data_IF_027075302104
#
_entry.id   IF_027075302104
#
_cell.length_a   1.000
_cell.length_b   1.000
_cell.length_c   1.000
_cell.angle_alpha   90.00
_cell.angle_beta   90.00
_cell.angle_gamma   90.00
#
_symmetry.space_group_name_H-M   'P 1'
#
loop_
_entity.id
_entity.type
_entity.pdbx_description
1 polymer ?
#
# COMPACT_ATOMS: atom_id res chain seq x y z
N UNK A 1 -24.14 62.97 -32.13
CA UNK A 1 -23.87 61.97 -31.33
C UNK A 1 -22.01 61.47 -31.90
N UNK A 2 -21.24 61.76 -30.96
CA UNK A 2 -19.65 61.22 -31.30
C UNK A 2 -19.41 59.95 -30.22
N UNK A 3 -19.03 59.09 -31.31
CA UNK A 3 -18.62 58.14 -30.59
C UNK A 3 -16.96 58.08 -30.14
N UNK A 4 -17.15 57.77 -28.50
CA UNK A 4 -15.77 58.00 -28.05
C UNK A 4 -14.85 56.84 -28.27
N UNK A 5 -13.95 56.84 -28.51
CA UNK A 5 -12.90 55.42 -28.83
C UNK A 5 -12.39 55.02 -27.37
N UNK A 6 -12.77 53.56 -27.26
CA UNK A 6 -11.82 53.38 -25.72
C UNK A 6 -10.29 52.48 -26.25
N UNK A 7 -9.59 53.07 -25.59
CA UNK A 7 -8.44 52.90 -25.19
C UNK A 7 -8.26 51.08 -24.67
N UNK A 8 -7.87 50.52 -25.50
CA UNK A 8 -7.66 49.03 -24.79
C UNK A 8 -5.86 49.35 -23.78
N UNK A 9 -6.28 49.20 -22.67
CA UNK A 9 -4.68 48.72 -22.04
C UNK A 9 -3.53 48.06 -22.54
N UNK A 10 -2.14 48.53 -23.02
CA UNK A 10 -1.02 47.66 -23.40
C UNK A 10 -0.88 46.99 -22.05
N UNK A 11 -0.65 45.36 -22.25
CA UNK A 11 -0.08 45.03 -20.79
C UNK A 11 1.18 45.60 -20.10
N UNK A 12 1.23 45.67 -18.86
CA UNK A 12 2.54 45.85 -18.86
C UNK A 12 3.63 44.69 -18.49
N UNK A 13 4.46 45.01 -19.67
CA UNK A 13 5.63 43.84 -19.76
C UNK A 13 6.42 43.74 -18.12
N UNK A 14 7.25 42.50 -17.87
CA UNK A 14 7.75 42.34 -16.85
C UNK A 14 9.35 43.45 -16.81
N UNK A 15 9.34 44.13 -15.59
CA UNK A 15 10.59 45.16 -15.21
C UNK A 15 11.87 44.12 -15.27
N UNK A 16 13.31 44.43 -15.51
CA UNK A 16 14.61 43.82 -15.28
C UNK A 16 14.43 43.32 -13.71
N UNK A 17 14.30 44.38 -12.64
CA UNK A 17 14.64 43.75 -11.37
C UNK A 17 13.32 42.59 -11.01
N UNK A 18 12.68 42.58 -11.92
CA UNK A 18 11.65 41.45 -11.23
C UNK A 18 11.67 39.91 -11.91
N UNK A 19 12.38 40.26 -12.83
CA UNK A 19 13.35 38.80 -13.35
C UNK A 19 14.80 38.63 -12.53
N UNK A 20 15.33 39.47 -11.94
CA UNK A 20 16.60 39.08 -11.35
C UNK A 20 15.73 38.14 -10.40
N UNK A 21 14.76 39.06 -9.64
CA UNK A 21 13.75 38.65 -8.50
C UNK A 21 13.71 36.80 -8.33
N UNK A 22 12.82 36.77 -9.92
CA UNK A 22 12.52 35.72 -10.02
C UNK A 22 13.43 34.28 -10.10
N UNK A 23 14.93 35.04 -11.28
CA UNK A 23 15.91 33.96 -10.94
C UNK A 23 16.35 33.42 -9.47
N UNK A 24 16.92 34.38 -8.92
CA UNK A 24 17.33 34.36 -7.75
C UNK A 24 16.37 33.90 -6.49
N UNK A 25 14.90 33.70 -6.61
CA UNK A 25 14.04 32.92 -5.93
C UNK A 25 14.09 31.55 -6.10
N UNK A 26 13.74 31.34 -7.85
CA UNK A 26 14.21 29.65 -8.16
C UNK A 26 15.69 29.49 -7.89
N UNK A 27 16.47 29.98 -7.62
CA UNK A 27 18.05 29.53 -7.78
C UNK A 27 17.46 28.46 -5.85
N UNK A 28 17.19 29.50 -5.19
CA UNK A 28 17.37 29.39 -3.68
C UNK A 28 16.11 27.90 -3.78
N UNK A 29 14.90 28.30 -4.32
CA UNK A 29 14.01 27.19 -4.19
C UNK A 29 14.16 25.47 -4.56
N UNK A 30 15.14 25.65 -5.91
CA UNK A 30 14.72 24.54 -6.68
C UNK A 30 15.63 23.19 -6.18
N UNK A 31 16.64 23.66 -4.79
CA UNK A 31 17.25 22.68 -4.00
C UNK A 31 16.44 21.57 -3.09
N UNK A 32 15.63 22.82 -2.32
CA UNK A 32 14.47 21.82 -1.30
C UNK A 32 12.88 21.47 -2.03
N UNK A 33 13.03 21.83 -3.16
CA UNK A 33 11.95 21.08 -3.90
C UNK A 33 12.31 20.17 -4.62
N UNK A 34 14.05 19.62 -5.00
CA UNK A 34 13.83 18.62 -6.00
C UNK A 34 13.93 17.48 -4.61
N UNK A 35 14.70 17.69 -3.58
CA UNK A 35 14.62 16.79 -2.16
C UNK A 35 13.26 16.35 -1.50
N UNK A 36 11.81 17.33 -1.89
CA UNK A 36 10.87 16.91 -1.55
C UNK A 36 10.27 15.73 -2.72
N UNK A 37 10.74 16.00 -3.82
CA UNK A 37 10.07 15.64 -5.30
C UNK A 37 10.49 13.86 -4.72
N UNK A 38 12.38 13.93 -4.63
CA UNK A 38 12.60 12.67 -4.54
C UNK A 38 12.29 11.82 -3.61
N UNK A 39 11.85 12.63 -2.14
CA UNK A 39 11.58 11.71 -1.00
C UNK A 39 9.73 11.15 -1.40
N UNK A 40 9.23 11.92 -1.98
CA UNK A 40 7.70 11.67 -2.24
C UNK A 40 7.74 10.66 -3.03
N UNK A 41 8.37 10.17 -3.92
CA UNK A 41 8.71 9.45 -5.30
C UNK A 41 9.11 7.51 -4.44
N UNK A 42 9.92 7.76 -3.37
CA UNK A 42 10.24 7.00 -2.62
C UNK A 42 9.11 6.36 -1.79
N UNK A 43 8.24 6.95 -1.32
CA UNK A 43 7.56 6.85 -0.62
C UNK A 43 6.20 6.55 -0.89
N UNK A 44 6.21 6.86 -2.48
CA UNK A 44 4.44 6.72 -3.09
C UNK A 44 5.24 5.04 -3.94
N UNK A 45 6.45 4.40 -3.87
CA UNK A 45 7.13 3.04 -4.30
C UNK A 45 6.40 2.41 -2.94
N UNK A 46 7.18 3.17 -1.25
CA UNK A 46 6.70 2.32 -0.39
C UNK A 46 4.58 2.22 -0.29
N UNK A 47 4.43 3.01 -0.38
CA UNK A 47 2.92 2.98 0.16
C UNK A 47 2.04 2.09 -1.50
N UNK A 48 2.92 1.81 -2.57
CA UNK A 48 2.23 0.90 -3.52
C UNK A 48 2.76 -0.54 -3.06
N UNK A 49 3.83 -0.57 -2.39
CA UNK A 49 4.52 -2.12 -2.24
C UNK A 49 3.27 -2.70 -0.68
N UNK A 50 3.21 -1.76 0.27
CA UNK A 50 2.11 -1.98 1.01
C UNK A 50 0.64 -2.58 1.00
N UNK A 51 0.19 -1.35 -0.39
CA UNK A 51 -1.25 -1.75 -0.81
C UNK A 51 -0.94 -3.17 -1.38
N UNK A 52 -0.07 -3.56 -2.59
CA UNK A 52 0.01 -5.38 -3.01
C UNK A 52 0.32 -6.26 -1.83
N UNK A 53 0.97 -6.02 -1.09
CA UNK A 53 1.26 -6.64 0.30
C UNK A 53 0.05 -6.62 0.93
N UNK A 54 -0.64 -5.89 1.33
CA UNK A 54 -2.42 -5.95 2.07
C UNK A 54 -2.96 -6.78 0.96
N UNK A 55 -3.05 -6.47 0.11
CA UNK A 55 -4.09 -7.37 -1.11
C UNK A 55 -3.44 -8.92 -1.33
N UNK A 56 -2.17 -9.50 -1.07
CA UNK A 56 -1.80 -10.73 -1.18
C UNK A 56 -2.19 -11.17 0.16
N UNK A 57 -1.96 -10.74 1.19
CA UNK A 57 -2.60 -10.92 2.63
C UNK A 57 -3.74 -11.64 2.79
N UNK A 58 -4.30 -9.99 2.04
CA UNK A 58 -6.06 -10.50 1.99
C UNK A 58 -6.75 -11.72 1.00
N UNK A 59 -5.81 -11.84 0.20
CA UNK A 59 -6.33 -13.00 -1.27
C UNK A 59 -6.07 -14.37 -0.46
N UNK A 60 -4.94 -14.29 0.32
CA UNK A 60 -4.85 -15.67 0.87
C UNK A 60 -5.46 -15.99 2.27
N UNK A 61 -6.17 -14.77 2.68
CA UNK A 61 -7.34 -15.34 3.89
C UNK A 61 -8.48 -15.56 3.62
N UNK A 62 -8.50 -14.81 2.17
CA UNK A 62 -9.87 -15.66 1.72
C UNK A 62 -9.49 -16.77 0.93
N UNK A 63 -8.53 -17.57 0.42
CA UNK A 63 -8.69 -18.72 0.22
C UNK A 63 -8.64 -20.11 1.41
N UNK A 64 -7.76 -19.20 2.50
CA UNK A 64 -8.30 -20.33 4.02
C UNK A 64 -9.81 -20.14 4.06
N UNK A 65 -10.47 -19.16 4.09
CA UNK A 65 -11.82 -18.96 4.15
C UNK A 65 -12.25 -19.79 3.00
N UNK A 66 -12.23 -19.74 2.13
CA UNK A 66 -12.97 -20.83 1.63
C UNK A 66 -12.38 -22.32 1.53
N UNK A 67 -11.52 -22.59 2.35
CA UNK A 67 -10.72 -23.81 2.76
C UNK A 67 -11.85 -24.04 4.32
N UNK A 68 -11.86 -22.99 5.10
CA UNK A 68 -12.97 -23.30 5.82
C UNK A 68 -14.11 -23.80 5.60
N UNK A 69 -14.91 -23.40 4.77
CA UNK A 69 -16.21 -23.45 4.37
C UNK A 69 -16.46 -24.42 3.05
N UNK A 70 -15.36 -24.91 2.64
CA UNK A 70 -15.40 -26.53 1.71
C UNK A 70 -16.19 -27.73 2.62
N UNK A 71 -16.93 -27.89 1.65
CA UNK A 71 -17.71 -29.09 2.52
C UNK A 71 -16.28 -30.54 2.49
N UNK A 72 -15.08 -30.46 1.53
CA UNK A 72 -14.44 -31.59 1.63
C UNK A 72 -12.99 -31.24 2.43
N UNK A 73 -13.21 -29.76 2.99
CA UNK A 73 -11.88 -29.57 3.83
C UNK A 73 -12.39 -28.98 5.16
N UNK A 74 -12.98 -27.89 5.16
CA UNK A 74 -13.19 -27.94 6.87
C UNK A 74 -12.04 -27.20 7.79
N UNK A 75 -12.81 -26.91 9.22
CA UNK A 75 -11.31 -26.59 10.05
C UNK A 75 -10.48 -27.18 10.26
N UNK A 76 -10.51 -28.61 10.38
CA UNK A 76 -9.29 -29.53 10.19
C UNK A 76 -8.30 -29.49 9.09
N UNK A 77 -8.96 -28.77 7.62
CA UNK A 77 -7.65 -28.42 6.77
C UNK A 77 -6.57 -26.98 7.18
N UNK A 78 -7.31 -26.07 7.68
CA UNK A 78 -6.21 -24.88 8.21
C UNK A 78 -5.16 -25.73 8.47
N UNK A 79 -4.46 -26.04 8.67
CA UNK A 79 -3.00 -26.62 9.33
C UNK A 79 -1.69 -26.48 8.42
N UNK A 80 -1.21 -25.90 8.64
CA UNK A 80 0.90 -25.47 8.17
C UNK A 80 1.18 -25.86 7.33
N UNK A 81 1.29 -27.36 7.14
CA UNK A 81 1.36 -28.43 5.85
C UNK A 81 0.37 -28.21 4.75
N UNK A 82 -0.71 -27.31 4.65
CA UNK A 82 -1.73 -27.22 3.91
C UNK A 82 -1.29 -25.88 3.03
N UNK A 83 -0.78 -25.09 3.52
CA UNK A 83 -0.01 -23.66 3.16
C UNK A 83 1.16 -23.33 3.56
N UNK A 84 2.09 -24.05 2.74
CA UNK A 84 3.34 -23.56 2.34
C UNK A 84 3.85 -22.22 2.35
N UNK A 85 4.83 -21.67 2.55
CA UNK A 85 5.85 -20.58 2.84
C UNK A 85 5.83 -20.47 1.38
N UNK A 86 5.52 -19.21 0.77
CA UNK A 86 5.57 -18.78 -0.79
C UNK A 86 7.17 -17.67 -0.92
N UNK A 87 7.73 -18.43 -1.45
CA UNK A 87 9.05 -17.77 -1.47
C UNK A 87 9.53 -17.87 -2.99
N UNK A 88 9.81 -16.78 -3.89
CA UNK A 88 8.43 -16.12 -3.55
C UNK A 88 7.18 -15.81 -4.10
N UNK A 89 6.33 -15.05 -3.77
CA UNK A 89 4.94 -15.69 -4.50
C UNK A 89 4.74 -15.84 -5.64
N UNK A 90 4.41 -16.47 -6.44
CA UNK A 90 4.02 -16.56 -7.88
C UNK A 90 3.83 -15.29 -8.94
N UNK A 91 4.27 -14.94 -9.41
CA UNK A 91 4.04 -13.26 -10.25
C UNK A 91 3.89 -12.03 -9.39
N UNK A 92 4.75 -11.94 -8.21
CA UNK A 92 5.18 -11.35 -7.39
C UNK A 92 6.68 -11.29 -6.24
N UNK A 93 7.58 -11.21 -7.61
CA UNK A 93 8.79 -11.93 -7.27
C UNK A 93 9.58 -11.33 -5.91
N UNK A 94 8.85 -10.05 -5.43
CA UNK A 94 9.61 -9.42 -4.23
C UNK A 94 9.13 -9.29 -3.43
N UNK A 95 7.76 -10.28 -3.09
CA UNK A 95 6.61 -10.49 -2.09
C UNK A 95 7.14 -11.88 -1.68
N UNK A 96 7.47 -12.58 -0.18
CA UNK A 96 7.21 -13.43 0.18
C UNK A 96 5.94 -13.51 1.27
N UNK A 97 5.42 -14.41 1.33
CA UNK A 97 4.02 -14.59 2.11
C UNK A 97 3.98 -16.46 2.99
N UNK A 98 3.97 -16.18 3.90
CA UNK A 98 4.44 -17.34 5.17
C UNK A 98 2.31 -17.51 5.78
N UNK A 99 1.80 -18.74 5.94
CA UNK A 99 0.60 -18.58 7.13
C UNK A 99 1.37 -19.04 8.66
N UNK A 100 0.58 -18.81 9.56
CA UNK A 100 0.89 -19.29 10.73
C UNK A 100 -0.55 -19.19 11.90
N UNK A 101 -0.64 -20.58 12.27
CA UNK A 101 -1.65 -21.50 12.69
C UNK A 101 -0.90 -21.06 14.67
N UNK A 102 -2.26 -20.84 15.19
CA UNK A 102 -2.04 -21.17 16.42
C UNK A 102 -2.38 -22.63 17.00
N UNK A 103 -2.42 -22.48 18.27
CA UNK A 103 -3.00 -23.60 18.77
C UNK A 103 -4.39 -23.58 18.93
N UNK A 104 -4.50 -24.71 18.67
CA UNK A 104 -6.87 -24.47 19.06
C UNK A 104 -7.15 -23.64 20.78
N UNK A 105 -7.85 -22.93 20.67
CA UNK A 105 -8.24 -22.58 21.82
C UNK A 105 -9.83 -22.58 21.87
N UNK A 106 -10.50 -22.45 23.40
CA UNK A 106 -11.76 -23.37 23.39
C UNK A 106 -12.55 -22.14 24.35
N UNK A 107 -13.62 -21.08 23.92
CA UNK A 107 -14.43 -20.26 24.74
C UNK A 107 -15.91 -20.90 24.26
N UNK A 108 -16.70 -21.19 25.18
CA UNK A 108 -17.95 -21.17 25.36
C UNK A 108 -18.81 -22.55 24.06
N UNK A 109 -17.63 -23.17 25.05
CA UNK A 109 -17.73 -24.87 24.22
C UNK A 109 -17.41 -24.97 22.56
N UNK A 110 -17.00 -23.57 22.31
CA UNK A 110 -16.61 -23.65 20.65
C UNK A 110 -14.99 -23.56 20.60
N UNK A 111 -14.51 -24.42 19.86
CA UNK A 111 -13.22 -24.74 19.23
C UNK A 111 -12.96 -23.59 18.37
N UNK A 112 -11.44 -22.55 18.49
CA UNK A 112 -11.55 -21.71 17.32
C UNK A 112 -9.95 -21.72 17.23
N UNK A 113 -9.61 -21.47 16.07
CA UNK A 113 -7.94 -20.99 15.77
C UNK A 113 -7.35 -19.07 15.07
N UNK A 114 -6.27 -18.83 15.92
CA UNK A 114 -5.80 -17.94 15.24
C UNK A 114 -5.38 -18.56 14.37
N UNK A 115 -5.50 -17.68 12.97
CA UNK A 115 -4.83 -17.80 11.74
C UNK A 115 -4.34 -16.23 11.38
N UNK A 116 -2.98 -16.34 11.20
CA UNK A 116 -2.17 -15.32 10.92
C UNK A 116 -1.37 -15.18 9.20
N UNK A 117 -1.57 -14.16 8.54
CA UNK A 117 -1.10 -14.55 6.74
C UNK A 117 -0.27 -13.29 7.25
N UNK A 118 1.48 -13.35 6.57
CA UNK A 118 2.54 -12.59 6.45
C UNK A 118 2.83 -12.63 5.34
N UNK A 119 3.05 -11.36 5.02
CA UNK A 119 3.38 -10.60 3.67
C UNK A 119 4.62 -9.94 3.95
N UNK A 120 5.95 -10.02 3.48
CA UNK A 120 6.82 -9.18 3.60
C UNK A 120 7.65 -9.04 2.37
N UNK A 121 8.13 -7.97 2.15
CA UNK A 121 9.03 -7.13 0.85
C UNK A 121 9.92 -6.21 1.28
N UNK A 122 10.62 -5.83 0.49
CA UNK A 122 11.97 -4.98 0.47
C UNK A 122 11.30 -3.49 0.89
N UNK A 123 11.80 -2.89 1.72
CA UNK A 123 11.90 -1.29 2.14
C UNK A 123 10.34 -1.18 3.02
N UNK A 124 9.30 -2.07 3.04
CA UNK A 124 8.34 -1.16 4.26
C UNK A 124 8.35 -2.75 5.12
N UNK A 125 7.40 -2.51 6.40
CA UNK A 125 7.23 -3.14 7.36
C UNK A 125 6.50 -4.56 7.06
N UNK A 126 6.63 -5.49 7.31
CA UNK A 126 6.01 -6.98 7.52
C UNK A 126 4.51 -6.49 7.23
N UNK A 127 3.57 -6.70 6.69
CA UNK A 127 1.98 -6.80 6.70
C UNK A 127 1.16 -8.15 6.72
N UNK A 128 0.68 -7.48 8.55
CA UNK A 128 -0.24 -9.12 9.09
C UNK A 128 -1.57 -8.95 8.58
N UNK A 129 -2.46 -9.68 8.27
CA UNK A 129 -3.44 -9.96 8.29
C UNK A 129 -3.56 -11.07 9.76
N UNK A 130 -4.54 -11.14 10.64
CA UNK A 130 -5.14 -12.06 11.87
C UNK A 130 -6.47 -11.91 11.93
N UNK A 131 -7.24 -13.43 11.60
CA UNK A 131 -8.47 -13.53 12.02
C UNK A 131 -8.33 -14.78 13.10
N UNK A 132 -9.76 -15.08 13.45
CA UNK A 132 -10.13 -16.55 13.58
C UNK A 132 -10.86 -17.08 13.36
N UNK A 133 -10.74 -18.66 13.10
CA UNK A 133 -11.94 -19.33 12.39
C UNK A 133 -12.74 -20.62 13.43
N UNK A 134 -13.78 -20.25 13.70
CA UNK A 134 -14.47 -21.79 14.18
C UNK A 134 -14.79 -23.02 13.82
N UNK A 135 -14.56 -24.08 14.81
CA UNK A 135 -14.98 -25.33 14.51
C UNK A 135 -16.10 -25.97 13.38
N UNK A 136 -17.31 -24.88 13.33
CA UNK A 136 -18.86 -24.96 13.12
C UNK A 136 -19.15 -24.32 11.75
#
# INVERSE_FOLDING_TARGET
>A
MRARAVAVPVPAGFTLIEVVLIIVIAAIAVLPLSMLFANSSIHSSDARNATVAVQLAQAKMEQITADKNSPTRGFSYLVAANYPAETPVTAFSNYDRAVSFAADSTYDGVTFRTVTVTVTCPNIPPVTVTTWFTSY
#
